data_IF_222537816566
#
_entry.id   IF_222537816566
#
_cell.length_a   1.000
_cell.length_b   1.000
_cell.length_c   1.000
_cell.angle_alpha   90.00
_cell.angle_beta   90.00
_cell.angle_gamma   90.00
#
_symmetry.space_group_name_H-M   'P 1'
#
loop_
_entity.id
_entity.type
_entity.pdbx_description
1 polymer ?
#
# COMPACT_ATOMS: atom_id res chain seq x y z
N UNK A 1 3.59 -41.20 31.65
CA UNK A 1 3.72 -39.85 32.03
C UNK A 1 4.60 -39.31 32.21
N UNK A 2 6.19 -39.69 31.87
CA UNK A 2 7.58 -38.86 32.18
C UNK A 2 7.79 -38.37 31.08
N UNK A 3 7.72 -37.81 30.11
CA UNK A 3 9.13 -36.97 29.31
C UNK A 3 8.23 -36.03 28.61
N UNK A 4 8.04 -34.51 29.76
CA UNK A 4 7.70 -33.33 29.13
C UNK A 4 8.47 -32.58 30.04
N UNK A 5 9.20 -32.72 30.77
CA UNK A 5 9.72 -31.69 31.63
C UNK A 5 10.80 -31.29 31.88
N UNK A 6 11.78 -31.32 30.65
CA UNK A 6 13.20 -31.02 30.91
C UNK A 6 13.84 -30.13 29.93
N UNK A 7 13.11 -28.95 29.12
CA UNK A 7 13.76 -28.46 28.16
C UNK A 7 13.12 -26.59 28.87
N UNK A 8 13.04 -26.84 29.77
CA UNK A 8 12.37 -25.17 30.25
C UNK A 8 13.77 -24.32 30.75
N UNK A 9 15.12 -24.54 30.69
CA UNK A 9 16.29 -24.07 31.79
C UNK A 9 17.32 -23.53 30.63
N UNK A 10 17.05 -23.15 29.46
CA UNK A 10 18.35 -22.53 28.95
C UNK A 10 17.74 -21.13 27.69
N UNK A 11 16.93 -20.50 28.45
CA UNK A 11 16.87 -19.11 27.71
C UNK A 11 16.77 -17.79 28.76
N UNK A 12 18.08 -17.20 29.43
CA UNK A 12 18.11 -15.95 30.62
C UNK A 12 19.70 -15.71 30.21
N UNK A 13 20.04 -15.70 29.24
CA UNK A 13 21.24 -14.15 29.18
C UNK A 13 20.87 -12.90 28.40
N UNK A 14 20.96 -12.18 28.90
CA UNK A 14 20.85 -10.50 28.70
C UNK A 14 21.52 -9.98 27.29
N UNK A 15 21.51 -10.05 26.45
CA UNK A 15 22.58 -9.11 25.44
C UNK A 15 22.15 -7.67 25.13
N UNK A 16 23.61 -6.86 26.07
CA UNK A 16 23.72 -5.50 26.41
C UNK A 16 24.05 -4.83 25.04
N UNK A 17 23.14 -4.46 24.35
CA UNK A 17 23.61 -3.18 23.31
C UNK A 17 23.92 -2.01 23.46
N UNK A 18 25.04 -1.92 23.42
CA UNK A 18 25.17 -0.34 23.88
C UNK A 18 24.71 0.53 22.49
N UNK A 19 24.25 1.98 23.24
CA UNK A 19 23.41 2.67 22.26
C UNK A 19 25.12 3.80 21.76
N UNK A 20 25.32 3.68 20.52
CA UNK A 20 25.95 4.79 20.09
C UNK A 20 26.27 4.50 17.98
N UNK A 21 25.24 4.84 17.56
CA UNK A 21 24.90 5.36 16.06
C UNK A 21 24.60 6.89 15.44
N UNK A 22 25.47 7.83 15.85
CA UNK A 22 25.72 8.97 15.00
C UNK A 22 25.84 8.86 13.43
N UNK A 23 24.66 9.29 12.66
CA UNK A 23 24.82 9.32 10.82
C UNK A 23 25.49 10.38 10.71
N UNK A 24 26.49 10.62 10.15
CA UNK A 24 27.01 11.89 9.63
C UNK A 24 26.59 11.79 8.03
N UNK A 25 26.31 13.22 8.01
CA UNK A 25 25.32 13.62 6.08
C UNK A 25 26.00 13.81 5.34
N UNK A 26 27.49 13.73 5.19
CA UNK A 26 28.35 13.99 4.45
C UNK A 26 28.67 13.08 3.37
N UNK A 27 28.44 11.69 3.27
CA UNK A 27 28.71 11.05 2.48
C UNK A 27 28.16 10.82 1.06
N UNK A 28 28.19 11.52 -0.10
CA UNK A 28 27.77 11.68 -1.30
C UNK A 28 27.37 10.32 -1.99
N UNK A 29 26.20 9.88 -2.24
CA UNK A 29 26.01 8.44 -2.65
C UNK A 29 25.23 9.03 -3.94
N UNK A 30 24.76 8.62 -4.94
CA UNK A 30 24.51 8.50 -6.17
C UNK A 30 23.27 7.52 -6.51
N UNK A 31 22.08 8.28 -5.70
CA UNK A 31 21.18 8.24 -5.36
C UNK A 31 19.98 7.59 -6.35
N UNK A 32 20.11 7.37 -8.03
CA UNK A 32 19.57 7.85 -9.00
C UNK A 32 18.55 6.98 -9.85
N UNK A 33 18.95 5.20 -9.17
CA UNK A 33 18.80 4.38 -9.45
C UNK A 33 18.07 3.06 -8.36
N UNK A 34 16.98 3.49 -7.12
CA UNK A 34 16.77 2.95 -6.69
C UNK A 34 14.75 3.20 -6.52
N UNK A 35 13.89 2.77 -6.98
CA UNK A 35 12.69 2.54 -7.52
C UNK A 35 11.94 2.24 -6.74
N UNK A 36 12.07 2.16 -5.65
CA UNK A 36 10.78 1.34 -4.36
C UNK A 36 11.37 2.72 -3.09
N UNK A 37 10.08 3.46 -3.08
CA UNK A 37 9.57 4.36 -1.77
C UNK A 37 10.58 4.87 -1.14
N UNK A 38 11.47 5.73 -1.73
CA UNK A 38 12.89 6.34 -1.92
C UNK A 38 12.47 5.77 0.36
N UNK A 39 13.74 4.65 0.63
CA UNK A 39 13.88 4.69 1.86
C UNK A 39 13.77 5.83 2.68
N UNK A 40 14.50 6.54 2.04
CA UNK A 40 14.51 8.06 3.19
C UNK A 40 13.35 8.57 3.32
N UNK A 41 12.22 8.73 2.56
CA UNK A 41 10.70 9.31 2.97
C UNK A 41 10.51 8.81 4.14
N UNK A 42 10.72 7.27 3.60
CA UNK A 42 9.77 5.93 4.77
C UNK A 42 10.73 6.55 6.37
N UNK A 43 12.43 6.53 5.85
CA UNK A 43 12.97 6.32 7.08
C UNK A 43 12.86 8.05 7.88
N UNK A 44 12.63 9.68 6.96
CA UNK A 44 12.52 10.38 7.65
C UNK A 44 11.40 10.41 8.32
N UNK A 45 10.12 9.93 7.93
CA UNK A 45 8.80 9.64 8.97
C UNK A 45 9.14 8.82 9.68
N UNK A 46 10.05 7.92 10.07
CA UNK A 46 10.46 6.86 10.49
C UNK A 46 11.50 7.22 12.01
N UNK A 47 12.31 8.29 11.45
CA UNK A 47 12.75 8.66 12.78
C UNK A 47 12.21 10.23 13.38
N UNK A 48 11.00 10.59 12.58
CA UNK A 48 10.18 11.23 13.32
C UNK A 48 9.10 10.63 14.22
N UNK A 49 8.42 9.46 13.97
CA UNK A 49 7.41 8.72 14.43
C UNK A 49 8.41 8.29 16.20
N UNK A 50 9.60 7.45 15.94
CA UNK A 50 10.20 6.99 16.95
C UNK A 50 10.18 7.71 18.08
N UNK A 51 10.56 9.25 17.55
CA UNK A 51 10.51 10.36 18.90
C UNK A 51 8.86 10.52 19.45
N UNK A 52 7.87 9.99 19.00
CA UNK A 52 6.47 10.28 19.41
C UNK A 52 5.97 8.89 19.90
N UNK A 53 6.22 7.97 19.20
CA UNK A 53 5.94 6.51 19.52
C UNK A 53 6.19 5.87 21.51
N UNK A 54 6.76 7.11 21.85
CA UNK A 54 7.15 6.36 23.24
C UNK A 54 6.22 6.18 24.21
N UNK A 55 5.19 6.82 24.05
CA UNK A 55 3.70 7.23 25.07
C UNK A 55 2.47 6.41 24.97
N UNK A 56 2.08 5.27 24.50
CA UNK A 56 1.05 4.85 24.48
C UNK A 56 1.14 3.32 25.73
N UNK A 57 0.08 3.81 26.23
CA UNK A 57 0.10 2.81 27.41
C UNK A 57 -0.80 1.42 26.76
N UNK A 58 -0.30 0.35 26.73
CA UNK A 58 -1.12 -0.68 26.22
C UNK A 58 -2.51 -1.18 26.90
N UNK A 59 -3.14 -1.21 26.08
CA UNK A 59 -5.17 -1.62 26.80
C UNK A 59 -4.89 -2.94 26.58
N UNK A 60 -4.18 -3.94 27.02
CA UNK A 60 -4.78 -5.41 27.55
C UNK A 60 -6.23 -5.47 27.47
N UNK A 61 -6.34 -6.26 25.80
CA UNK A 61 -7.79 -6.22 25.43
C UNK A 61 -8.77 -7.15 26.75
N UNK A 62 -9.54 -6.21 27.01
CA UNK A 62 -10.60 -7.46 28.04
C UNK A 62 -11.63 -8.25 27.06
N UNK A 63 -11.60 -9.47 27.69
CA UNK A 63 -11.95 -11.05 27.28
C UNK A 63 -13.58 -10.10 26.78
N UNK A 64 -13.56 -10.51 25.74
CA UNK A 64 -15.07 -10.16 24.95
C UNK A 64 -14.48 -9.89 23.27
N UNK A 65 -14.80 -10.78 22.03
CA UNK A 65 -14.69 -11.01 21.22
C UNK A 65 -14.37 -9.79 19.97
N UNK A 66 -14.00 -8.73 20.43
CA UNK A 66 -13.66 -7.16 19.83
C UNK A 66 -12.69 -7.96 18.89
N UNK A 67 -12.81 -8.26 17.92
CA UNK A 67 -11.50 -8.33 16.53
C UNK A 67 -10.30 -7.14 16.60
N UNK A 68 -9.26 -7.43 16.41
CA UNK A 68 -8.11 -6.58 16.50
C UNK A 68 -8.08 -5.47 14.94
N UNK A 69 -8.09 -4.08 15.40
CA UNK A 69 -8.19 -3.62 14.27
C UNK A 69 -7.39 -3.88 12.62
N UNK A 70 -5.73 -4.07 12.86
CA UNK A 70 -4.80 -3.93 11.56
C UNK A 70 -3.70 -4.70 11.65
N UNK A 71 -3.49 -5.79 10.56
CA UNK A 71 -2.75 -6.83 10.60
C UNK A 71 -1.64 -6.51 9.91
N UNK A 72 -0.69 -5.85 9.58
CA UNK A 72 0.40 -5.87 8.83
C UNK A 72 1.55 -6.97 8.84
N UNK A 73 1.15 -7.90 7.35
CA UNK A 73 1.41 -8.92 6.85
C UNK A 73 2.93 -9.29 5.38
N UNK A 74 3.95 -9.60 5.74
CA UNK A 74 4.41 -10.16 4.84
C UNK A 74 5.38 -11.44 4.53
N UNK A 75 5.65 -11.92 3.48
CA UNK A 75 6.75 -13.16 3.74
C UNK A 75 7.99 -12.81 2.98
N UNK A 76 7.86 -11.21 2.81
CA UNK A 76 9.40 -10.75 1.98
C UNK A 76 9.97 -11.16 0.84
N UNK A 77 9.09 -12.08 -0.11
CA UNK A 77 9.23 -12.16 -1.40
C UNK A 77 8.92 -11.11 -2.56
N UNK A 78 8.88 -10.09 -2.09
CA UNK A 78 9.11 -8.53 -3.06
C UNK A 78 10.13 -7.71 -2.13
N UNK A 79 10.98 -8.33 -1.11
CA UNK A 79 11.45 -7.46 -0.55
C UNK A 79 12.85 -7.26 -1.44
N UNK A 80 13.06 -6.30 -1.91
CA UNK A 80 15.17 -6.13 -2.32
C UNK A 80 15.28 -5.41 -1.00
N UNK A 81 16.69 -6.49 -0.47
CA UNK A 81 17.50 -6.28 0.50
C UNK A 81 18.67 -5.79 0.06
N UNK A 82 18.73 -4.54 -0.18
CA UNK A 82 19.87 -3.58 -0.32
C UNK A 82 20.67 -3.42 0.69
N UNK A 83 22.01 -4.01 0.76
CA UNK A 83 22.73 -3.95 1.75
C UNK A 83 22.89 -4.55 2.88
N UNK A 84 22.18 -5.36 2.74
CA UNK A 84 22.03 -6.53 4.03
C UNK A 84 21.08 -6.08 5.47
N UNK A 85 21.53 -4.59 5.55
CA UNK A 85 20.97 -3.96 6.57
C UNK A 85 19.30 -4.30 7.29
N UNK A 86 18.67 -4.15 6.33
CA UNK A 86 17.40 -4.42 6.47
C UNK A 86 16.47 -5.23 6.42
N UNK A 87 16.42 -6.10 8.29
CA UNK A 87 15.54 -6.92 8.57
C UNK A 87 13.91 -7.09 8.20
N UNK A 88 13.41 -7.96 7.37
CA UNK A 88 11.97 -7.89 7.37
C UNK A 88 11.33 -7.54 8.38
N UNK A 89 11.39 -7.60 9.69
CA UNK A 89 11.31 -7.10 11.04
C UNK A 89 10.74 -5.40 11.22
N UNK A 90 12.29 -4.74 10.48
CA UNK A 90 12.58 -3.34 11.21
C UNK A 90 11.44 -2.93 10.19
N UNK A 91 11.28 -3.30 8.69
CA UNK A 91 10.86 -2.90 7.70
C UNK A 91 9.13 -2.87 7.88
N UNK A 92 8.59 -3.97 8.54
CA UNK A 92 7.28 -3.96 8.59
C UNK A 92 6.85 -3.05 10.30
N UNK A 93 7.92 -2.77 11.54
CA UNK A 93 7.80 -1.91 12.40
C UNK A 93 7.43 -0.81 11.56
N UNK A 94 7.85 -0.36 10.65
CA UNK A 94 8.10 1.20 9.96
C UNK A 94 6.68 0.97 9.18
N UNK A 95 6.12 -0.09 8.56
CA UNK A 95 4.88 0.52 7.99
C UNK A 95 3.85 0.36 9.21
N UNK A 96 3.73 -0.40 10.41
CA UNK A 96 3.02 -0.24 11.27
C UNK A 96 2.81 0.97 12.18
N UNK A 97 4.45 1.37 12.04
CA UNK A 97 4.44 3.08 13.15
C UNK A 97 3.68 4.04 12.02
N UNK A 98 4.13 4.01 10.78
CA UNK A 98 3.58 4.72 9.85
C UNK A 98 1.75 4.73 9.62
N UNK A 99 1.09 3.55 9.72
CA UNK A 99 -0.31 3.50 10.09
C UNK A 99 -0.63 3.58 11.08
N UNK A 100 -0.46 3.38 12.12
CA UNK A 100 -0.55 3.66 13.95
C UNK A 100 -0.95 4.84 13.81
N UNK A 101 0.55 6.39 13.35
CA UNK A 101 0.41 7.20 12.98
C UNK A 101 -0.91 7.82 12.43
N UNK A 102 -0.66 7.44 11.02
CA UNK A 102 -1.90 8.07 9.97
C UNK A 102 -3.51 7.96 10.15
N UNK A 103 -3.84 6.15 10.68
CA UNK A 103 -5.03 5.66 11.40
C UNK A 103 -5.08 6.11 12.55
N UNK A 104 -4.81 6.46 13.71
CA UNK A 104 -4.60 6.36 15.35
C UNK A 104 -5.59 5.18 15.42
N UNK A 105 -5.10 3.93 14.68
CA UNK A 105 -5.86 2.64 15.16
C UNK A 105 -4.51 1.74 15.66
N UNK A 106 -4.96 0.73 16.62
CA UNK A 106 -4.34 -0.18 16.95
C UNK A 106 -3.38 -1.20 15.17
N UNK A 107 -2.05 -1.34 15.47
CA UNK A 107 -1.71 -2.16 14.79
C UNK A 107 -0.51 -2.89 14.48
N UNK A 108 -0.50 -3.87 14.47
CA UNK A 108 0.26 -5.21 14.91
C UNK A 108 1.39 -5.86 13.72
N UNK A 109 1.68 -6.17 13.59
CA UNK A 109 3.00 -6.66 13.31
C UNK A 109 3.10 -8.48 12.79
N UNK A 110 2.75 -9.20 11.80
CA UNK A 110 2.40 -10.24 12.02
C UNK A 110 3.52 -10.99 10.61
N UNK A 111 4.71 -11.22 11.08
CA UNK A 111 5.91 -11.72 10.03
C UNK A 111 5.10 -13.40 9.55
N UNK A 112 5.13 -13.36 8.26
CA UNK A 112 5.03 -15.04 7.86
C UNK A 112 6.68 -15.37 7.50
N UNK A 113 7.13 -16.70 8.00
CA UNK A 113 8.23 -17.37 7.35
C UNK A 113 8.28 -17.33 6.12
N UNK A 114 9.29 -17.90 5.52
CA UNK A 114 9.68 -17.59 4.03
C UNK A 114 9.31 -19.19 3.24
N UNK A 115 8.10 -19.62 4.18
CA UNK A 115 7.73 -21.08 3.50
C UNK A 115 6.41 -20.67 2.61
N UNK A 116 6.67 -21.45 1.62
CA UNK A 116 6.06 -21.76 0.57
C UNK A 116 4.48 -20.64 0.61
N UNK A 117 3.95 -20.66 -1.18
CA UNK A 117 3.08 -19.78 -1.31
C UNK A 117 1.46 -20.31 -1.07
N UNK A 118 1.35 -21.25 -0.60
CA UNK A 118 -0.25 -21.65 0.15
C UNK A 118 0.17 -21.78 1.37
N UNK A 119 1.02 -21.65 1.90
CA UNK A 119 1.49 -21.57 3.71
C UNK A 119 1.37 -20.26 4.06
N UNK A 120 1.34 -18.88 2.69
CA UNK A 120 1.16 -17.68 3.14
C UNK A 120 -0.33 -17.43 2.68
N UNK A 121 -0.93 -18.13 2.58
CA UNK A 121 -2.41 -17.91 2.01
C UNK A 121 -3.34 -18.24 3.00
N UNK A 122 -3.10 -19.87 3.85
CA UNK A 122 -3.62 -20.00 5.03
C UNK A 122 -2.88 -19.36 6.54
N UNK A 123 -1.87 -18.73 6.37
CA UNK A 123 -1.54 -17.90 7.33
C UNK A 123 -2.24 -16.52 7.80
N UNK A 124 -1.91 -15.74 6.22
CA UNK A 124 -3.01 -14.65 6.29
C UNK A 124 -4.68 -14.84 6.37
N UNK A 125 -5.07 -16.23 6.22
CA UNK A 125 -6.14 -16.52 6.77
C UNK A 125 -6.45 -16.93 8.35
N UNK A 126 -5.30 -17.60 8.84
CA UNK A 126 -5.30 -17.42 10.30
C UNK A 126 -5.39 -15.82 11.03
N UNK A 127 -4.68 -15.54 10.55
CA UNK A 127 -4.59 -13.75 10.79
C UNK A 127 -6.05 -13.10 10.61
N UNK A 128 -6.75 -13.07 9.37
CA UNK A 128 -7.93 -12.23 8.86
C UNK A 128 -8.96 -12.63 10.12
N UNK A 129 -8.88 -13.55 10.89
CA UNK A 129 -10.21 -14.01 11.81
C UNK A 129 -10.11 -13.15 12.69
N UNK A 130 -8.29 -12.80 13.19
CA UNK A 130 -8.46 -12.18 14.53
C UNK A 130 -8.74 -10.25 14.04
N UNK A 131 -8.31 -9.78 13.14
CA UNK A 131 -8.41 -8.98 12.65
C UNK A 131 -9.45 -8.24 12.19
N UNK A 132 -9.48 -7.11 11.90
CA UNK A 132 -10.65 -6.50 10.73
C UNK A 132 -10.35 -6.37 9.24
N UNK A 133 -9.06 -5.95 9.02
CA UNK A 133 -8.18 -5.86 8.24
C UNK A 133 -6.49 -6.26 8.03
N UNK A 134 -6.34 -6.56 6.84
CA UNK A 134 -4.83 -6.94 6.95
C UNK A 134 -4.33 -6.46 5.67
N UNK A 135 -2.85 -5.57 6.16
CA UNK A 135 -2.19 -4.70 4.98
C UNK A 135 -0.92 -5.78 5.17
N UNK A 136 -0.97 -5.96 3.16
CA UNK A 136 -0.31 -7.17 3.08
C UNK A 136 1.06 -6.32 2.07
N UNK A 137 2.13 -6.76 3.00
CA UNK A 137 3.38 -5.99 2.06
C UNK A 137 4.43 -6.68 1.69
N UNK A 138 5.52 -6.38 0.56
CA UNK A 138 6.40 -6.93 0.33
C UNK A 138 6.24 -8.32 -0.02
N UNK A 139 5.41 -8.59 -0.80
CA UNK A 139 4.54 -10.21 -1.15
C UNK A 139 4.50 -9.94 -3.04
N UNK A 140 5.26 -10.93 -3.28
CA UNK A 140 5.12 -10.81 -5.09
C UNK A 140 3.57 -10.78 -5.70
N UNK A 141 3.87 -9.87 -6.75
CA UNK A 141 2.98 -9.48 -7.26
C UNK A 141 1.42 -10.59 -7.20
N UNK A 142 2.18 -12.08 -8.02
CA UNK A 142 1.33 -13.05 -8.64
C UNK A 142 0.84 -13.60 -7.21
N UNK A 143 1.75 -13.82 -5.64
CA UNK A 143 0.76 -13.98 -4.59
C UNK A 143 0.10 -13.37 -3.93
N UNK A 144 0.06 -11.76 -3.99
CA UNK A 144 -0.28 -11.01 -3.50
C UNK A 144 -1.97 -10.73 -4.44
N UNK A 145 -2.37 -11.02 -5.22
CA UNK A 145 -3.25 -11.38 -6.45
C UNK A 145 -4.29 -12.31 -5.80
N UNK A 146 -3.51 -14.13 -5.47
CA UNK A 146 -3.85 -15.29 -5.16
C UNK A 146 -4.11 -15.00 -4.01
N UNK A 147 -4.55 -14.46 -2.67
CA UNK A 147 -4.37 -14.23 -1.95
C UNK A 147 -5.99 -12.87 -1.04
N UNK A 148 -5.80 -12.39 -2.46
CA UNK A 148 -6.82 -11.52 -2.47
C UNK A 148 -7.79 -11.93 -3.12
N UNK A 149 -7.93 -13.01 -4.08
CA UNK A 149 -9.21 -13.86 -4.70
C UNK A 149 -9.65 -14.48 -4.01
N UNK A 150 -8.37 -15.52 -2.94
CA UNK A 150 -9.50 -16.47 -1.86
C UNK A 150 -9.28 -16.01 -1.01
N UNK A 151 -9.14 -14.55 -0.57
CA UNK A 151 -9.54 -13.63 0.36
C UNK A 151 -11.08 -13.39 0.28
N UNK A 152 -11.96 -13.07 -0.99
CA UNK A 152 -13.04 -13.11 -0.78
C UNK A 152 -13.80 -14.36 -1.34
N UNK A 153 -13.44 -15.19 -1.20
CA UNK A 153 -14.25 -16.72 -0.97
C UNK A 153 -14.55 -17.08 0.54
N UNK A 154 -13.02 -17.43 1.16
CA UNK A 154 -13.76 -17.58 2.65
C UNK A 154 -14.36 -16.58 3.41
N UNK A 155 -14.91 -14.99 3.11
CA UNK A 155 -15.62 -14.27 3.41
C UNK A 155 -14.95 -13.30 4.93
N UNK A 156 -13.53 -13.50 4.47
CA UNK A 156 -12.85 -12.67 5.00
C UNK A 156 -12.77 -11.14 5.26
N UNK A 157 -11.89 -10.43 6.52
CA UNK A 157 -11.88 -9.05 6.44
C UNK A 157 -11.54 -8.36 5.30
N UNK A 158 -10.96 -7.17 5.32
CA UNK A 158 -10.43 -6.51 4.25
C UNK A 158 -8.91 -7.11 3.65
N UNK A 159 -8.52 -6.98 2.70
CA UNK A 159 -6.87 -7.40 1.90
C UNK A 159 -6.66 -6.47 1.85
N UNK A 160 -5.91 -5.22 2.03
CA UNK A 160 -5.43 -4.51 0.88
C UNK A 160 -3.80 -5.06 0.93
N UNK A 161 -3.46 -4.82 -0.39
CA UNK A 161 -1.43 -4.73 -0.39
C UNK A 161 -1.22 -3.41 -0.82
N UNK A 162 0.09 -3.55 -0.59
CA UNK A 162 0.60 -2.37 -1.19
C UNK A 162 0.81 -1.89 -2.62
N UNK A 163 0.57 -3.63 -3.51
CA UNK A 163 -0.02 -3.27 -4.70
C UNK A 163 -0.92 -2.67 -5.21
N UNK A 164 -1.93 -2.77 -4.67
CA UNK A 164 -3.55 -2.38 -4.44
C UNK A 164 -3.04 -0.16 -4.44
N UNK A 165 -1.89 -0.17 -3.00
CA UNK A 165 -2.21 1.22 -3.28
C UNK A 165 -1.57 2.14 -3.65
N UNK A 166 -0.66 1.52 -4.27
CA UNK A 166 0.42 1.76 -5.74
C UNK A 166 -0.48 2.17 -7.13
N UNK A 167 -1.04 1.11 -7.16
CA UNK A 167 -2.32 1.14 -8.37
C UNK A 167 -2.72 2.22 -8.08
N UNK A 168 -3.75 2.56 -6.61
CA UNK A 168 -4.74 3.61 -6.86
C UNK A 168 -3.76 5.02 -6.83
N UNK A 169 -2.45 5.05 -6.18
CA UNK A 169 -1.60 5.90 -5.92
C UNK A 169 -1.35 7.08 -7.83
N UNK A 170 -0.97 5.90 -8.46
CA UNK A 170 -0.57 6.11 -9.92
C UNK A 170 -2.13 6.35 -11.00
N UNK A 171 -3.09 5.47 -10.49
CA UNK A 171 -4.40 5.71 -10.94
C UNK A 171 -5.43 7.48 -10.97
N UNK A 172 -5.08 7.47 -9.42
CA UNK A 172 -4.89 9.10 -9.01
C UNK A 172 -3.93 10.47 -9.45
N UNK A 173 -2.86 9.62 -9.98
CA UNK A 173 -1.59 10.71 -10.71
C UNK A 173 -2.18 10.60 -12.01
N UNK A 174 -2.36 9.50 -12.92
CA UNK A 174 -3.23 9.73 -14.07
C UNK A 174 -4.58 10.69 -14.42
N UNK A 175 -5.46 10.22 -13.41
CA UNK A 175 -6.32 11.43 -13.45
C UNK A 175 -6.45 12.73 -13.18
N UNK A 176 -5.49 13.30 -12.03
CA UNK A 176 -4.91 14.33 -12.41
C UNK A 176 -4.00 14.66 -13.33
N UNK A 177 -3.42 14.25 -14.08
CA UNK A 177 -2.66 15.08 -15.10
C UNK A 177 -3.68 15.08 -16.51
N UNK A 178 -4.46 13.99 -16.63
CA UNK A 178 -5.64 13.93 -17.26
C UNK A 178 -6.15 15.13 -17.50
N UNK A 179 -7.00 15.37 -15.85
CA UNK A 179 -7.69 16.78 -15.68
C UNK A 179 -7.15 18.03 -15.92
N UNK A 180 -5.33 18.27 -15.82
CA UNK A 180 -4.90 19.33 -15.76
C UNK A 180 -4.87 19.41 -17.68
N UNK A 181 -4.85 18.74 -18.10
CA UNK A 181 -4.66 18.77 -19.83
C UNK A 181 -6.23 19.33 -20.43
N UNK A 182 -7.29 19.44 -19.63
CA UNK A 182 -8.63 20.29 -20.20
C UNK A 182 -9.37 19.39 -21.13
N UNK A 183 -9.32 17.78 -21.66
CA UNK A 183 -9.95 17.20 -22.29
C UNK A 183 -10.95 15.80 -21.75
N UNK A 184 -11.81 15.73 -22.41
CA UNK A 184 -13.01 14.99 -21.98
C UNK A 184 -12.17 14.00 -21.70
N UNK A 185 -12.73 13.07 -20.12
CA UNK A 185 -11.81 11.60 -20.09
C UNK A 185 -12.19 10.87 -20.92
N UNK A 186 -12.88 10.30 -22.07
CA UNK A 186 -12.70 9.55 -22.67
C UNK A 186 -12.31 9.55 -23.97
N UNK A 187 -11.47 10.15 -24.60
CA UNK A 187 -10.65 11.01 -25.37
C UNK A 187 -9.09 10.57 -25.16
N UNK A 188 -9.00 10.42 -24.31
CA UNK A 188 -7.93 10.25 -23.70
C UNK A 188 -7.19 9.14 -23.51
N UNK A 189 -5.86 8.78 -24.14
CA UNK A 189 -5.39 7.59 -24.41
C UNK A 189 -4.27 7.25 -22.97
N UNK A 190 -4.14 6.16 -22.51
CA UNK A 190 -3.40 5.71 -22.04
C UNK A 190 -2.29 4.54 -21.90
N UNK A 191 -1.17 4.44 -21.97
CA UNK A 191 -0.60 3.13 -22.00
C UNK A 191 -0.10 2.97 -20.75
N UNK A 192 -0.29 1.56 -19.97
CA UNK A 192 0.20 1.34 -18.66
C UNK A 192 1.37 0.14 -19.22
N UNK A 193 2.53 0.55 -19.02
CA UNK A 193 3.47 -0.42 -19.23
C UNK A 193 3.97 -1.42 -17.43
N UNK A 194 3.86 -2.86 -17.80
CA UNK A 194 4.24 -3.63 -16.27
C UNK A 194 3.17 -3.56 -16.02
N UNK A 195 1.47 -3.66 -16.51
CA UNK A 195 0.33 -3.71 -16.19
C UNK A 195 0.32 -5.27 -14.61
N UNK A 196 0.75 -5.74 -15.51
CA UNK A 196 1.12 -7.68 -14.56
C UNK A 196 1.42 -7.84 -13.33
N UNK A 197 2.27 -6.41 -12.92
CA UNK A 197 2.68 -5.53 -11.56
C UNK A 197 1.55 -5.22 -10.80
N UNK A 198 0.58 -4.79 -10.95
CA UNK A 198 -0.33 -3.94 -10.46
C UNK A 198 -1.91 -4.23 -11.24
N UNK A 199 -2.45 -5.57 -10.71
CA UNK A 199 -3.47 -6.53 -11.05
C UNK A 199 -4.83 -4.86 -11.33
N UNK A 200 -4.83 -4.40 -9.91
CA UNK A 200 -5.69 -3.53 -9.97
C UNK A 200 -5.75 -2.31 -10.69
N UNK A 201 -4.52 -1.83 -11.42
CA UNK A 201 -4.68 -0.69 -12.07
C UNK A 201 -5.66 -0.61 -13.30
N UNK A 202 -5.48 -1.67 -14.13
CA UNK A 202 -6.69 -1.42 -15.23
C UNK A 202 -7.88 -1.37 -15.05
N UNK A 203 -8.06 -2.09 -14.28
CA UNK A 203 -9.67 -1.82 -13.69
C UNK A 203 -9.86 -0.48 -13.18
N UNK A 204 -9.29 0.48 -12.08
CA UNK A 204 -9.14 1.31 -11.76
C UNK A 204 -9.56 2.50 -12.78
N UNK A 205 -8.43 2.40 -14.11
CA UNK A 205 -8.03 3.46 -15.12
C UNK A 205 -9.82 3.12 -15.77
N UNK A 206 -9.92 2.33 -16.59
CA UNK A 206 -11.33 1.83 -16.72
C UNK A 206 -12.65 2.53 -16.01
N UNK A 207 -12.44 2.41 -14.54
CA UNK A 207 -13.74 2.49 -13.72
C UNK A 207 -13.13 4.22 -13.38
N UNK A 208 -12.03 4.80 -14.00
CA UNK A 208 -12.07 6.66 -14.03
C UNK A 208 -12.69 7.05 -14.93
N UNK A 209 -12.96 6.20 -15.94
CA UNK A 209 -13.27 6.96 -17.23
C UNK A 209 -12.48 6.95 -18.74
N UNK A 210 -11.81 6.68 -18.50
CA UNK A 210 -10.08 6.22 -19.33
C UNK A 210 -10.99 5.22 -20.46
N UNK A 211 -11.21 6.37 -21.74
CA UNK A 211 -11.95 5.32 -23.42
C UNK A 211 -10.86 4.75 -23.60
N UNK A 212 -9.18 4.94 -24.09
CA UNK A 212 -8.35 4.06 -24.78
C UNK A 212 -7.57 4.16 -23.66
N UNK A 213 -7.01 2.69 -23.36
CA UNK A 213 -6.38 1.96 -22.44
C UNK A 213 -5.62 0.96 -22.97
N UNK A 214 -4.38 1.03 -23.22
CA UNK A 214 -3.50 0.17 -23.36
C UNK A 214 -2.49 -0.78 -22.63
N UNK A 215 -2.54 -1.82 -22.38
CA UNK A 215 -1.70 -2.97 -21.76
C UNK A 215 -0.46 -3.23 -21.98
N UNK A 216 1.06 -2.54 -21.82
CA UNK A 216 2.05 -3.42 -22.47
C UNK A 216 2.58 -4.08 -20.93
N UNK A 217 3.50 -5.45 -21.90
CA UNK A 217 3.81 -6.00 -20.49
C UNK A 217 5.33 -6.91 -21.07
N UNK A 218 5.45 -6.73 -22.31
CA UNK A 218 6.86 -7.60 -22.53
C UNK A 218 7.66 -6.51 -22.59
N UNK A 219 9.12 -7.69 -22.32
CA UNK A 219 10.31 -6.83 -22.16
C UNK A 219 10.93 -6.27 -23.51
N UNK A 220 11.22 -4.90 -22.95
CA UNK A 220 11.98 -4.27 -24.49
C UNK A 220 11.08 -2.60 -24.24
N UNK A 221 11.60 -1.65 -25.88
CA UNK A 221 10.82 -0.44 -26.09
C UNK A 221 9.20 -0.84 -26.02
N UNK A 222 8.57 0.47 -25.43
CA UNK A 222 7.12 0.54 -25.79
C UNK A 222 6.56 0.40 -26.78
N UNK A 223 5.56 -0.29 -26.95
CA UNK A 223 5.34 -0.09 -28.51
C UNK A 223 4.94 1.44 -29.30
N UNK A 224 4.96 1.52 -30.50
CA UNK A 224 4.95 2.61 -31.28
C UNK A 224 3.65 3.92 -31.05
N UNK A 225 2.97 3.00 -30.14
CA UNK A 225 1.47 3.85 -29.71
C UNK A 225 2.07 4.49 -28.73
N UNK A 226 3.06 4.77 -27.81
CA UNK A 226 3.38 5.31 -26.84
C UNK A 226 3.89 6.62 -27.31
N UNK A 227 3.25 6.94 -28.61
CA UNK A 227 3.93 8.58 -28.91
C UNK A 227 3.02 9.01 -29.36
N UNK A 228 1.47 8.16 -28.90
CA UNK A 228 0.51 8.75 -29.46
C UNK A 228 -0.47 8.71 -28.20
N UNK A 229 0.24 8.44 -26.77
CA UNK A 229 -0.79 8.43 -25.14
C UNK A 229 -0.46 9.83 -24.95
N UNK A 230 -1.76 9.83 -24.42
CA UNK A 230 -1.40 11.24 -23.28
C UNK A 230 -1.00 11.25 -21.72
N UNK A 231 -1.08 9.86 -21.50
CA UNK A 231 -0.68 9.13 -20.09
C UNK A 231 0.02 8.17 -20.75
N UNK A 232 1.58 7.71 -20.04
CA UNK A 232 2.09 6.69 -20.02
C UNK A 232 2.60 6.91 -18.23
N UNK A 233 2.35 5.52 -17.98
CA UNK A 233 1.87 4.77 -16.41
C UNK A 233 3.33 3.67 -16.82
N UNK A 234 4.31 4.19 -16.42
CA UNK A 234 5.92 3.78 -16.83
C UNK A 234 5.85 2.64 -15.17
N UNK A 235 5.81 1.37 -15.28
CA UNK A 235 5.73 0.56 -13.29
C UNK A 235 7.22 0.15 -13.70
N UNK A 236 7.84 -0.09 -15.11
CA UNK A 236 9.00 -1.12 -14.80
C UNK A 236 9.92 0.00 -15.29
N UNK A 237 9.91 1.31 -15.48
CA UNK A 237 10.93 2.23 -15.41
C UNK A 237 11.64 2.18 -16.73
N UNK A 238 11.22 1.75 -17.74
CA UNK A 238 12.34 1.62 -18.61
C UNK A 238 11.22 2.61 -19.84
N UNK A 239 10.75 3.58 -20.06
CA UNK A 239 10.36 4.70 -20.34
C UNK A 239 11.02 6.19 -20.02
N UNK A 240 11.81 6.62 -20.90
CA UNK A 240 13.17 7.90 -20.38
C UNK A 240 11.38 8.86 -20.52
N UNK A 241 11.82 9.93 -19.33
CA UNK A 241 11.25 11.34 -19.59
C UNK A 241 11.26 11.78 -21.00
N UNK A 242 10.00 11.79 -21.59
CA UNK A 242 9.48 12.96 -22.95
C UNK A 242 9.94 14.60 -23.01
N UNK A 243 10.23 15.38 -23.59
CA UNK A 243 10.06 16.94 -23.50
C UNK A 243 8.75 17.20 -23.58
N UNK A 244 8.48 18.30 -23.38
CA UNK A 244 7.20 19.14 -22.60
C UNK A 244 6.11 19.07 -23.38
N UNK A 245 6.37 18.66 -24.31
CA UNK A 245 5.10 18.58 -25.74
C UNK A 245 4.87 16.97 -25.69
N UNK A 246 5.06 16.03 -24.90
CA UNK A 246 4.73 14.79 -24.80
C UNK A 246 3.76 14.41 -24.09
N UNK A 247 3.58 13.26 -23.80
CA UNK A 247 2.78 12.15 -22.95
C UNK A 247 3.61 12.99 -21.62
N UNK A 248 2.72 12.82 -20.82
CA UNK A 248 3.09 12.61 -19.11
C UNK A 248 3.14 11.45 -19.00
N UNK A 249 4.54 11.40 -18.56
CA UNK A 249 5.17 9.71 -18.16
C UNK A 249 4.80 9.87 -16.43
N UNK A 250 4.30 8.56 -15.89
CA UNK A 250 4.13 8.30 -14.37
C UNK A 250 4.83 7.14 -14.45
N UNK A 251 5.30 7.34 -13.32
CA UNK A 251 6.30 6.24 -12.97
C UNK A 251 5.98 6.00 -11.68
N UNK A 252 7.09 4.70 -10.89
CA UNK A 252 6.74 4.27 -10.11
C UNK A 252 7.06 5.27 -8.90
N UNK A 253 7.64 6.31 -8.85
CA UNK A 253 8.79 7.03 -8.24
C UNK A 253 7.24 8.12 -7.94
N UNK A 254 6.28 8.74 -8.49
CA UNK A 254 4.79 8.78 -8.52
C UNK A 254 3.66 8.64 -7.71
N UNK A 255 4.27 7.04 -7.30
CA UNK A 255 3.13 6.51 -5.92
C UNK A 255 3.08 7.67 -4.86
N UNK A 256 3.68 8.58 -4.58
CA UNK A 256 4.04 9.02 -3.18
C UNK A 256 2.88 9.01 -1.93
N UNK A 257 1.87 8.60 -2.87
CA UNK A 257 0.24 8.96 -2.75
C UNK A 257 -0.43 7.91 -1.69
N UNK A 258 0.58 6.85 -2.36
CA UNK A 258 0.41 5.10 -2.14
C UNK A 258 0.02 4.55 -0.50
N UNK A 259 1.19 5.01 0.53
CA UNK A 259 0.66 4.93 2.10
C UNK A 259 -0.87 5.51 2.41
N UNK A 260 -0.91 6.52 2.25
CA UNK A 260 -2.38 7.45 2.45
C UNK A 260 -3.22 6.69 1.96
N UNK A 261 -3.35 6.05 0.30
CA UNK A 261 -4.47 5.40 0.25
C UNK A 261 -4.65 4.07 1.13
N UNK A 262 -3.59 3.18 1.28
CA UNK A 262 -3.25 1.94 2.39
C UNK A 262 -3.71 2.25 3.52
N UNK A 263 -3.70 3.46 4.25
CA UNK A 263 -4.07 4.05 6.04
C UNK A 263 -5.34 4.38 5.27
N UNK A 264 -5.89 5.08 4.34
CA UNK A 264 -7.74 5.68 4.46
C UNK A 264 -8.49 4.23 4.34
N UNK A 265 -8.34 3.16 3.25
CA UNK A 265 -8.86 1.94 2.97
C UNK A 265 -8.65 0.81 4.04
N UNK A 266 -7.60 0.95 4.98
CA UNK A 266 -7.72 -0.20 6.36
C UNK A 266 -7.99 0.85 7.49
N UNK A 267 -8.30 2.04 7.75
CA UNK A 267 -9.03 2.92 8.88
C UNK A 267 -10.51 2.68 8.09
N UNK A 268 -10.95 2.56 6.91
CA UNK A 268 -12.94 2.61 6.83
C UNK A 268 -12.63 1.16 7.31
N UNK A 269 -12.25 0.10 6.27
CA UNK A 269 -12.41 -1.12 7.07
C UNK A 269 -12.64 -1.61 8.26
N UNK A 270 -11.44 -1.03 9.34
CA UNK A 270 -11.72 -1.33 10.37
C UNK A 270 -12.71 -1.17 11.36
N UNK A 271 -13.46 0.32 10.70
CA UNK A 271 -14.32 0.68 11.47
C UNK A 271 -15.55 0.52 10.83
N UNK A 272 -15.78 0.05 9.70
CA UNK A 272 -16.72 -0.27 9.27
C UNK A 272 -16.95 -1.79 9.66
N UNK A 273 -16.21 -3.13 9.70
CA UNK A 273 -15.98 -3.87 9.73
C UNK A 273 -16.92 -5.04 8.86
N UNK A 274 -17.49 -4.18 7.58
CA UNK A 274 -17.93 -4.88 6.54
C UNK A 274 -17.60 -4.57 4.82
N UNK A 275 -16.66 -3.43 5.24
CA UNK A 275 -16.43 -2.72 3.93
C UNK A 275 -15.17 -4.31 3.50
N UNK A 276 -16.18 -4.64 2.05
CA UNK A 276 -14.90 -5.10 0.77
C UNK A 276 -14.10 -4.51 -0.20
N UNK A 277 -13.18 -4.83 0.00
CA UNK A 277 -11.78 -4.01 -0.54
C UNK A 277 -11.69 -4.49 -2.32
N UNK A 278 -11.26 -3.46 -3.25
CA UNK A 278 -12.30 -3.99 -4.99
C UNK A 278 -12.37 -2.55 -5.39
N UNK A 279 -12.29 -2.59 -6.69
CA UNK A 279 -12.05 -1.50 -7.77
C UNK A 279 -13.58 -0.46 -7.05
N UNK A 280 -14.28 -0.80 -6.74
CA UNK A 280 -15.51 1.08 -6.46
C UNK A 280 -14.95 1.38 -5.41
N UNK A 281 -14.27 0.64 -4.33
CA UNK A 281 -13.48 1.51 -2.95
C UNK A 281 -12.33 1.75 -3.40
N UNK A 282 -11.17 1.27 -4.66
CA UNK A 282 -10.51 1.27 -4.59
C UNK A 282 -10.15 3.45 -5.63
N UNK A 283 -11.58 3.02 -6.35
CA UNK A 283 -12.03 3.90 -6.97
C UNK A 283 -12.05 5.43 -7.02
N UNK A 284 -13.25 5.25 -5.50
CA UNK A 284 -13.76 6.61 -4.85
C UNK A 284 -11.94 6.93 -4.31
N UNK A 285 -10.86 6.25 -3.79
CA UNK A 285 -9.96 6.36 -3.08
C UNK A 285 -8.91 7.22 -4.22
N UNK A 286 -8.44 6.68 -5.34
CA UNK A 286 -8.09 7.44 -6.36
C UNK A 286 -8.42 8.84 -6.49
N UNK A 287 -10.43 9.11 -6.91
CA UNK A 287 -10.46 10.09 -7.10
C UNK A 287 -10.29 11.02 -5.82
N UNK A 288 -10.47 11.05 -4.77
CA UNK A 288 -10.26 11.62 -3.80
C UNK A 288 -8.66 12.14 -3.21
N UNK A 289 -7.65 11.25 -4.00
CA UNK A 289 -6.27 11.90 -4.43
C UNK A 289 -6.09 12.50 -5.13
N UNK A 290 -6.92 12.16 -6.13
CA UNK A 290 -6.64 12.99 -7.77
C UNK A 290 -7.25 14.35 -7.36
N UNK A 291 -8.24 14.54 -6.49
CA UNK A 291 -8.66 15.83 -6.39
C UNK A 291 -8.03 17.35 -5.44
N UNK A 292 -7.00 16.13 -4.49
CA UNK A 292 -6.03 16.66 -3.43
C UNK A 292 -4.46 16.73 -4.17
N UNK A 293 -4.58 15.87 -5.57
CA UNK A 293 -3.32 16.18 -6.32
C UNK A 293 -2.51 17.65 -6.66
N UNK A 294 -1.66 17.84 -5.55
CA UNK A 294 -0.61 18.90 -5.87
C UNK A 294 0.66 17.92 -6.77
N UNK A 295 1.55 19.42 -7.87
CA UNK A 295 2.68 18.68 -8.55
C UNK A 295 3.98 18.24 -7.53
N UNK A 296 3.98 18.83 -6.20
CA UNK A 296 4.95 19.15 -5.23
C UNK A 296 3.87 18.00 -4.05
N UNK A 297 4.07 17.04 -4.33
CA UNK A 297 3.27 16.26 -2.91
C UNK A 297 3.98 16.04 -1.91
N UNK A 298 4.24 17.18 -1.16
CA UNK A 298 4.84 16.89 0.16
C UNK A 298 3.75 17.42 1.24
N UNK A 299 3.30 16.01 2.37
CA UNK A 299 2.36 16.60 2.96
C UNK A 299 3.08 16.26 4.27
N UNK A 300 2.64 17.63 4.91
CA UNK A 300 3.04 17.52 6.30
C UNK A 300 2.53 16.77 7.27
N UNK A 301 3.03 16.21 8.86
CA UNK A 301 2.45 15.53 9.34
C UNK A 301 0.81 15.32 9.23
N UNK A 302 0.11 16.87 9.67
CA UNK A 302 -1.44 16.97 9.96
C UNK A 302 -2.16 17.05 8.56
N UNK A 303 -1.48 17.37 7.41
CA UNK A 303 -2.30 17.08 6.38
C UNK A 303 -2.04 15.91 5.59
N UNK A 304 -1.11 14.74 6.14
CA UNK A 304 -0.86 13.41 6.22
C UNK A 304 -2.49 12.62 6.67
N UNK A 305 -2.65 13.20 7.99
CA UNK A 305 -4.10 12.70 8.44
C UNK A 305 -5.15 13.45 8.33
N UNK A 306 -5.41 14.79 8.14
CA UNK A 306 -6.18 15.15 7.31
C UNK A 306 -6.92 14.44 5.92
N UNK A 307 -5.57 14.06 5.08
CA UNK A 307 -6.46 13.32 4.13
C UNK A 307 -6.71 11.91 4.18
N UNK A 308 -6.50 11.03 5.08
CA UNK A 308 -6.56 9.92 5.47
C UNK A 308 -7.78 10.00 6.11
N UNK A 309 -8.23 10.75 7.05
CA UNK A 309 -9.18 11.03 7.18
C UNK A 309 -10.63 11.31 6.58
N UNK A 310 -10.28 11.99 5.48
CA UNK A 310 -11.10 12.49 4.27
C UNK A 310 -11.16 10.87 3.10
N UNK A 311 -10.53 10.68 2.85
CA UNK A 311 -10.42 9.33 1.96
C UNK A 311 -11.10 8.41 2.88
N UNK A 312 -10.91 8.28 4.07
CA UNK A 312 -11.93 7.10 5.07
C UNK A 312 -13.53 7.66 5.58
N UNK A 313 -13.91 8.91 5.25
CA UNK A 313 -14.89 9.52 5.67
C UNK A 313 -15.58 9.10 4.19
N UNK A 314 -14.95 9.22 3.14
CA UNK A 314 -15.70 8.88 1.75
C UNK A 314 -15.91 7.52 1.62
N UNK A 315 -15.16 6.78 1.78
CA UNK A 315 -15.49 5.22 1.78
C UNK A 315 -16.62 5.00 3.12
N UNK A 316 -16.72 5.24 4.11
CA UNK A 316 -17.67 4.92 5.11
C UNK A 316 -19.16 5.64 4.61
N UNK A 317 -19.48 7.14 3.89
CA UNK A 317 -20.42 7.66 3.42
C UNK A 317 -21.24 6.89 2.04
N UNK A 318 -20.44 6.10 1.07
CA UNK A 318 -20.27 4.93 0.18
C UNK A 318 -20.74 4.01 0.70
N UNK A 319 -20.11 3.01 1.53
CA UNK A 319 -21.09 2.14 2.42
C UNK A 319 -22.35 2.06 2.92
N UNK A 320 -22.60 3.10 3.10
CA UNK A 320 -24.34 3.48 3.77
C UNK A 320 -25.38 4.07 2.46
N UNK A 321 -24.74 4.57 1.13
CA UNK A 321 -25.94 5.01 -0.10
C UNK A 321 -25.86 3.27 -0.81
N UNK A 322 -25.14 2.21 -0.66
CA UNK A 322 -25.69 0.73 -0.73
C UNK A 322 -26.15 -0.21 -0.32
N UNK A 323 -26.87 0.56 0.66
CA UNK A 323 -27.81 -0.24 2.04
C UNK A 323 -28.97 0.07 1.77
N UNK A 324 -29.32 0.67 0.51
CA UNK A 324 -30.51 1.19 0.49
C UNK A 324 -31.06 0.12 -0.51
N UNK A 325 -32.19 -0.82 -0.06
CA UNK A 325 -32.66 -1.59 -0.87
C UNK A 325 -33.17 -1.30 -2.16
N UNK A 326 -32.49 -1.97 -3.27
CA UNK A 326 -32.68 -1.86 -4.51
C UNK A 326 -34.12 -1.50 -4.60
N UNK A 327 -35.01 -0.18 -4.94
CA UNK A 327 -36.36 0.25 -5.70
C UNK A 327 -36.26 -0.57 -6.45
N UNK A 328 -37.03 -2.21 -6.75
CA UNK A 328 -37.09 -2.83 -7.98
C UNK A 328 -37.99 -1.81 -8.87
N UNK A 329 -36.88 -1.50 -9.99
CA UNK A 329 -37.44 -0.68 -11.07
C UNK A 329 -37.72 -1.59 -12.30
#
# INVERSE_FOLDING_TARGET
MSRCRRERARLSEPCAITSSNRFDADSGLDLAGVPHLRCVEVAKFFNHAQHEAVNFPGRRAGRGDAKRAIAVVSDGSALTVVDGTATLALVLTGYANLLRYLTGLQVDVCPVGEDGGDELATRVQAVARDYRCVFLTHAEPARSEDIQRRSRRWGGGCVVTDHDAMAIALAAAAQAALAGRGGVARDNKVLAVGSRQLPALAGLLVASGVGDLVLWNAAGSAPGSAAHADVIIDVLGGVAPRAATGPVVITRGDAHAAPYAAAGVLSAAARSGQLTCGSEVYGTVANVLAAEAAPDWHLDHPAARSLVNRITAALLAGSRADRWPCRIW
#
